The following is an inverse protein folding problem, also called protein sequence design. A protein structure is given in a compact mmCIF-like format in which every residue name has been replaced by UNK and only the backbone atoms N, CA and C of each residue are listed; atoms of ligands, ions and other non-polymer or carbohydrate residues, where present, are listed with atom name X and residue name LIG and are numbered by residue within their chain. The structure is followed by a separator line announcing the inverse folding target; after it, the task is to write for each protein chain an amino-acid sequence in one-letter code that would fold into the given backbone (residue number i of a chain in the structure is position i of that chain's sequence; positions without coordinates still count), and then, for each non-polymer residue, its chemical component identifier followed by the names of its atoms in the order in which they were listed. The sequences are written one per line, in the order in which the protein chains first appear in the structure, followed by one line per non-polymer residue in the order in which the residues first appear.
data_IF_875511126028
#
_entry.id   IF_875511126028
#
_cell.length_a   1.000
_cell.length_b   1.000
_cell.length_c   1.000
_cell.angle_alpha   90.00
_cell.angle_beta   90.00
_cell.angle_gamma   90.00
#
_symmetry.space_group_name_H-M   'P 1'
#
loop_
_entity.id
_entity.type
_entity.pdbx_description
1 polymer ?
2 polymer ?
3 non-polymer ?
4 non-polymer ?
5 water ?
#
# COMPACT_ATOMS: atom_id res chain seq x y z
N UNK A 4 -12.13 -15.71 14.41
CA UNK A 4 -11.55 -16.06 13.07
C UNK A 4 -11.83 -15.00 12.02
N UNK A 5 -10.90 -14.85 11.05
CA UNK A 5 -11.10 -13.95 9.93
C UNK A 5 -12.11 -14.51 8.95
N UNK A 6 -12.86 -13.62 8.31
CA UNK A 6 -13.82 -14.03 7.30
C UNK A 6 -13.22 -13.71 5.95
N UNK A 7 -13.02 -14.74 5.12
CA UNK A 7 -12.37 -14.53 3.81
C UNK A 7 -13.37 -14.86 2.73
N UNK A 8 -13.60 -13.88 1.86
CA UNK A 8 -14.75 -13.94 0.96
C UNK A 8 -14.39 -14.18 -0.50
N UNK A 9 -13.17 -13.83 -0.89
CA UNK A 9 -12.85 -14.01 -2.29
C UNK A 9 -11.42 -13.69 -2.64
N UNK A 10 -11.03 -14.15 -3.83
CA UNK A 10 -9.77 -13.75 -4.42
C UNK A 10 -10.13 -13.06 -5.74
N UNK A 11 -9.73 -11.80 -5.84
CA UNK A 11 -9.98 -11.01 -7.07
C UNK A 11 -8.68 -10.78 -7.81
N UNK A 12 -8.80 -10.63 -9.12
CA UNK A 12 -7.59 -10.44 -9.91
C UNK A 12 -7.91 -9.48 -11.05
N UNK A 13 -6.90 -8.73 -11.47
CA UNK A 13 -7.10 -7.70 -12.51
C UNK A 13 -5.83 -7.66 -13.35
N UNK A 14 -5.95 -7.78 -14.67
CA UNK A 14 -4.77 -7.65 -15.52
C UNK A 14 -4.91 -6.43 -16.46
N UNK A 15 -5.77 -5.50 -16.07
CA UNK A 15 -6.11 -4.30 -16.86
C UNK A 15 -5.30 -3.05 -16.51
N UNK A 16 -4.41 -3.15 -15.53
CA UNK A 16 -3.74 -1.97 -14.96
C UNK A 16 -2.27 -1.84 -15.34
N UNK A 17 -1.75 -0.63 -15.19
CA UNK A 17 -0.33 -0.38 -15.28
C UNK A 17 0.08 0.29 -13.99
N UNK A 18 1.37 0.22 -13.69
CA UNK A 18 1.96 0.88 -12.55
C UNK A 18 2.86 2.06 -12.99
N UNK A 19 2.69 3.22 -12.31
CA UNK A 19 3.51 4.39 -12.57
C UNK A 19 4.23 4.68 -11.25
N UNK A 20 5.55 4.80 -11.35
CA UNK A 20 6.35 5.14 -10.16
C UNK A 20 7.13 6.43 -10.35
N UNK A 21 6.90 7.36 -9.43
CA UNK A 21 7.60 8.63 -9.41
C UNK A 21 8.79 8.41 -8.49
N UNK A 22 10.01 8.43 -9.03
CA UNK A 22 11.21 8.04 -8.27
C UNK A 22 11.95 9.29 -7.78
N UNK A 23 12.43 9.24 -6.52
CA UNK A 23 13.31 10.29 -6.05
C UNK A 23 12.59 11.61 -5.73
N UNK A 24 11.41 11.52 -5.16
CA UNK A 24 10.73 12.71 -4.76
C UNK A 24 11.24 13.16 -3.39
N UNK A 25 11.53 14.46 -3.23
CA UNK A 25 11.96 14.93 -1.92
C UNK A 25 10.90 14.67 -0.86
N UNK A 26 11.31 14.17 0.32
CA UNK A 26 10.33 13.79 1.39
C UNK A 26 10.07 15.01 2.26
N UNK A 27 9.42 15.99 1.62
CA UNK A 27 9.25 17.34 2.16
C UNK A 27 7.82 17.74 1.84
N UNK A 28 7.20 18.58 2.68
CA UNK A 28 5.77 18.91 2.36
C UNK A 28 5.57 19.51 0.98
N UNK A 29 4.42 19.14 0.39
CA UNK A 29 4.00 19.75 -0.89
C UNK A 29 4.37 18.95 -2.11
N UNK A 30 5.26 17.98 -1.97
CA UNK A 30 5.68 17.25 -3.15
C UNK A 30 4.65 16.22 -3.64
N UNK A 31 4.02 15.48 -2.73
CA UNK A 31 2.97 14.54 -3.15
C UNK A 31 1.81 15.35 -3.77
N UNK A 32 1.53 16.52 -3.23
CA UNK A 32 0.46 17.38 -3.77
C UNK A 32 0.71 17.70 -5.24
N UNK A 33 1.96 18.02 -5.58
CA UNK A 33 2.27 18.38 -6.97
C UNK A 33 2.04 17.19 -7.89
N UNK A 34 2.43 16.00 -7.45
CA UNK A 34 2.30 14.76 -8.24
C UNK A 34 0.82 14.50 -8.48
N UNK A 35 0.06 14.50 -7.40
CA UNK A 35 -1.38 14.11 -7.58
C UNK A 35 -2.21 15.18 -8.27
N UNK A 36 -1.86 16.46 -8.07
CA UNK A 36 -2.58 17.52 -8.79
C UNK A 36 -2.30 17.37 -10.32
N UNK A 37 -1.08 16.98 -10.70
CA UNK A 37 -0.75 16.81 -12.10
C UNK A 37 -1.57 15.67 -12.68
N UNK A 38 -1.65 14.59 -11.93
CA UNK A 38 -2.41 13.45 -12.40
C UNK A 38 -3.91 13.82 -12.47
N UNK A 39 -4.44 14.55 -11.47
CA UNK A 39 -5.86 15.00 -11.48
C UNK A 39 -6.11 15.91 -12.70
N UNK A 40 -5.18 16.82 -12.96
CA UNK A 40 -5.30 17.76 -14.09
C UNK A 40 -5.39 17.02 -15.44
N UNK A 41 -4.70 15.89 -15.52
CA UNK A 41 -4.73 15.04 -16.72
C UNK A 41 -5.99 14.16 -16.76
N UNK A 42 -6.82 14.24 -15.72
CA UNK A 42 -8.09 13.49 -15.67
C UNK A 42 -7.84 11.97 -15.73
N UNK A 43 -6.80 11.53 -15.01
CA UNK A 43 -6.43 10.09 -14.94
C UNK A 43 -6.92 9.54 -13.62
N UNK A 44 -7.81 8.55 -13.67
CA UNK A 44 -8.26 7.91 -12.44
C UNK A 44 -7.19 6.98 -11.92
N UNK A 45 -6.98 7.03 -10.60
CA UNK A 45 -5.94 6.19 -10.00
C UNK A 45 -6.55 5.23 -9.00
N UNK A 46 -6.03 4.01 -9.05
CA UNK A 46 -6.55 2.95 -8.23
C UNK A 46 -5.68 2.88 -6.96
N UNK A 47 -4.62 2.08 -6.96
CA UNK A 47 -3.78 1.93 -5.75
C UNK A 47 -2.84 3.17 -5.68
N UNK A 48 -2.61 3.66 -4.48
CA UNK A 48 -1.57 4.67 -4.27
C UNK A 48 -0.71 4.17 -3.14
N UNK A 49 0.62 4.16 -3.32
CA UNK A 49 1.55 3.67 -2.29
C UNK A 49 2.77 4.55 -2.23
N UNK A 50 3.14 4.94 -1.02
CA UNK A 50 4.41 5.64 -0.78
C UNK A 50 4.92 5.08 0.52
N UNK A 51 6.13 4.50 0.49
CA UNK A 51 6.83 4.10 1.70
C UNK A 51 7.79 5.21 2.16
N UNK A 52 8.48 4.98 3.30
CA UNK A 52 9.25 6.05 3.92
C UNK A 52 10.55 6.39 3.19
N UNK A 53 11.01 7.64 3.36
CA UNK A 53 12.37 7.96 2.93
C UNK A 53 13.32 7.48 3.99
N UNK A 54 14.62 7.48 3.67
CA UNK A 54 15.65 7.30 4.71
C UNK A 54 16.62 8.46 4.61
N UNK A 55 17.39 8.64 5.68
CA UNK A 55 18.19 9.87 5.85
C UNK A 55 19.22 9.98 4.72
N UNK A 56 19.61 8.85 4.12
CA UNK A 56 20.71 8.86 3.17
C UNK A 56 20.45 9.77 1.96
N UNK A 57 19.26 9.75 1.39
CA UNK A 57 19.01 10.70 0.32
C UNK A 57 17.85 11.67 0.58
N UNK A 58 17.10 11.44 1.65
CA UNK A 58 15.91 12.28 1.93
C UNK A 58 14.80 12.27 0.93
N UNK A 59 14.74 11.21 0.14
CA UNK A 59 13.77 11.06 -0.95
C UNK A 59 13.00 9.77 -0.80
N UNK A 60 11.84 9.76 -1.42
CA UNK A 60 11.10 8.51 -1.53
C UNK A 60 10.48 8.40 -2.89
N UNK A 61 9.72 7.32 -3.10
CA UNK A 61 9.03 7.10 -4.38
C UNK A 61 7.53 7.07 -4.14
N UNK A 62 6.76 7.51 -5.13
CA UNK A 62 5.31 7.32 -5.06
C UNK A 62 4.90 6.41 -6.23
N UNK A 63 4.16 5.36 -5.92
CA UNK A 63 3.62 4.53 -7.00
C UNK A 63 2.11 4.65 -7.06
N UNK A 64 1.52 4.65 -8.26
CA UNK A 64 0.09 4.43 -8.30
C UNK A 64 -0.22 3.49 -9.45
N UNK A 65 -1.38 2.88 -9.40
CA UNK A 65 -1.86 2.10 -10.54
C UNK A 65 -3.01 2.83 -11.23
N UNK A 66 -3.22 2.49 -12.49
CA UNK A 66 -4.29 3.08 -13.30
C UNK A 66 -4.55 2.17 -14.46
N UNK A 67 -5.59 2.45 -15.24
CA UNK A 67 -5.82 1.59 -16.36
C UNK A 67 -4.67 1.67 -17.41
N UNK A 68 -4.35 0.54 -18.03
CA UNK A 68 -3.29 0.50 -19.04
C UNK A 68 -3.57 1.51 -20.14
N UNK A 69 -4.83 1.72 -20.48
CA UNK A 69 -5.15 2.69 -21.53
C UNK A 69 -4.66 4.12 -21.26
N UNK A 70 -4.69 4.53 -19.99
CA UNK A 70 -4.41 5.95 -19.66
C UNK A 70 -3.05 6.09 -19.01
N UNK A 71 -2.40 4.96 -18.73
CA UNK A 71 -1.06 5.01 -18.17
C UNK A 71 -0.09 5.95 -18.89
N UNK A 72 0.01 5.84 -20.22
CA UNK A 72 1.00 6.74 -20.89
C UNK A 72 0.63 8.21 -20.77
N UNK A 73 -0.65 8.51 -20.68
CA UNK A 73 -1.05 9.92 -20.50
C UNK A 73 -0.61 10.43 -19.12
N UNK A 74 -0.69 9.58 -18.12
CA UNK A 74 -0.24 9.95 -16.78
C UNK A 74 1.28 10.18 -16.78
N UNK A 75 2.02 9.26 -17.42
CA UNK A 75 3.47 9.40 -17.54
C UNK A 75 3.87 10.70 -18.26
N UNK A 76 3.24 10.98 -19.42
CA UNK A 76 3.66 12.16 -20.14
C UNK A 76 3.32 13.45 -19.37
N UNK A 77 2.20 13.42 -18.62
CA UNK A 77 1.84 14.62 -17.85
C UNK A 77 2.90 14.86 -16.79
N UNK A 78 3.27 13.81 -16.08
CA UNK A 78 4.32 13.95 -15.03
C UNK A 78 5.63 14.36 -15.66
N UNK A 79 6.01 13.72 -16.78
CA UNK A 79 7.27 14.04 -17.41
C UNK A 79 7.33 15.53 -17.80
N UNK A 80 6.19 16.07 -18.24
CA UNK A 80 6.15 17.44 -18.71
C UNK A 80 6.35 18.42 -17.56
N UNK A 81 6.24 17.90 -16.35
CA UNK A 81 6.34 18.76 -15.13
C UNK A 81 7.51 18.25 -14.29
N UNK A 82 8.45 17.55 -14.92
CA UNK A 82 9.50 16.89 -14.12
C UNK A 82 10.35 17.89 -13.38
N UNK A 83 10.56 19.04 -13.97
CA UNK A 83 11.36 20.05 -13.28
C UNK A 83 10.55 20.88 -12.27
N UNK A 84 9.25 21.05 -12.47
CA UNK A 84 8.38 21.65 -11.43
C UNK A 84 8.33 20.83 -10.21
N UNK A 85 8.21 19.53 -10.43
CA UNK A 85 7.94 18.60 -9.31
C UNK A 85 9.24 18.15 -8.63
N UNK A 86 10.29 17.87 -9.40
CA UNK A 86 11.64 17.62 -8.84
C UNK A 86 12.00 16.16 -8.61
N UNK A 87 11.25 15.24 -9.21
CA UNK A 87 11.64 13.84 -9.11
C UNK A 87 12.78 13.52 -10.08
N UNK A 88 13.39 12.36 -9.94
CA UNK A 88 14.55 12.09 -10.75
C UNK A 88 14.22 11.19 -11.95
N UNK A 89 13.15 10.41 -11.84
CA UNK A 89 12.76 9.55 -12.95
C UNK A 89 11.35 8.98 -12.80
N UNK A 90 10.80 8.53 -13.93
CA UNK A 90 9.53 7.83 -13.95
C UNK A 90 9.74 6.40 -14.44
N UNK A 91 9.14 5.46 -13.72
CA UNK A 91 9.12 4.03 -14.13
C UNK A 91 7.71 3.65 -14.51
N UNK A 92 7.60 2.88 -15.58
CA UNK A 92 6.27 2.51 -16.06
C UNK A 92 6.28 1.02 -16.32
N UNK A 93 5.25 0.36 -15.83
CA UNK A 93 5.16 -1.07 -16.04
C UNK A 93 3.73 -1.40 -16.44
N UNK A 94 3.54 -1.75 -17.71
CA UNK A 94 2.21 -2.15 -18.20
C UNK A 94 2.04 -3.67 -18.30
N UNK A 95 2.83 -4.41 -17.51
CA UNK A 95 2.74 -5.86 -17.44
C UNK A 95 2.56 -6.37 -16.05
N UNK A 96 1.70 -5.70 -15.32
CA UNK A 96 1.41 -6.17 -13.96
C UNK A 96 0.06 -6.88 -13.86
N UNK A 97 -0.02 -7.82 -12.92
CA UNK A 97 -1.29 -8.40 -12.51
C UNK A 97 -1.50 -7.95 -11.07
N UNK A 98 -2.74 -7.69 -10.73
CA UNK A 98 -3.10 -7.34 -9.34
C UNK A 98 -3.93 -8.50 -8.81
N UNK A 99 -3.59 -9.00 -7.62
CA UNK A 99 -4.40 -10.04 -6.99
C UNK A 99 -4.67 -9.66 -5.55
N UNK A 100 -5.92 -9.89 -5.10
CA UNK A 100 -6.30 -9.45 -3.76
C UNK A 100 -7.05 -10.53 -3.04
N UNK A 101 -6.79 -10.67 -1.75
CA UNK A 101 -7.61 -11.49 -0.88
C UNK A 101 -8.54 -10.53 -0.17
N UNK A 102 -9.83 -10.82 -0.23
CA UNK A 102 -10.85 -9.89 0.27
C UNK A 102 -11.50 -10.51 1.48
N UNK A 103 -11.70 -9.74 2.54
CA UNK A 103 -12.34 -10.33 3.75
C UNK A 103 -12.43 -9.34 4.88
N UNK A 104 -12.54 -9.86 6.10
CA UNK A 104 -12.73 -8.99 7.25
C UNK A 104 -12.06 -9.60 8.42
N UNK A 105 -11.74 -8.75 9.40
CA UNK A 105 -11.25 -9.20 10.70
C UNK A 105 -9.81 -9.68 10.59
N UNK A 106 -9.07 -9.18 9.61
CA UNK A 106 -7.70 -9.67 9.38
C UNK A 106 -6.68 -9.02 10.31
N UNK A 107 -7.01 -7.88 10.90
CA UNK A 107 -6.01 -7.25 11.77
C UNK A 107 -5.56 -8.14 12.94
N UNK A 108 -6.47 -8.90 13.53
CA UNK A 108 -6.09 -9.74 14.69
C UNK A 108 -5.52 -11.09 14.26
N UNK A 109 -5.27 -11.24 12.96
CA UNK A 109 -4.77 -12.50 12.35
C UNK A 109 -3.59 -12.26 11.41
N UNK A 110 -2.43 -11.96 11.97
CA UNK A 110 -1.26 -11.72 11.08
C UNK A 110 -0.87 -12.96 10.27
N UNK A 111 -1.28 -14.15 10.72
CA UNK A 111 -1.04 -15.37 9.95
C UNK A 111 -1.70 -15.34 8.61
N UNK A 112 -2.80 -14.59 8.46
CA UNK A 112 -3.40 -14.43 7.14
C UNK A 112 -2.42 -13.76 6.13
N UNK A 113 -1.76 -12.67 6.53
CA UNK A 113 -0.82 -11.99 5.67
C UNK A 113 0.39 -12.88 5.40
N UNK A 114 0.80 -13.62 6.42
CA UNK A 114 1.94 -14.56 6.28
C UNK A 114 1.54 -15.65 5.26
N UNK A 115 0.33 -16.18 5.41
CA UNK A 115 -0.13 -17.28 4.56
C UNK A 115 -0.22 -16.84 3.12
N UNK A 116 -0.74 -15.62 2.90
CA UNK A 116 -0.90 -15.06 1.57
C UNK A 116 0.49 -15.05 0.86
N UNK A 117 1.48 -14.53 1.56
CA UNK A 117 2.80 -14.43 1.00
C UNK A 117 3.44 -15.79 0.83
N UNK A 118 3.15 -16.71 1.76
CA UNK A 118 3.74 -18.05 1.71
C UNK A 118 3.16 -18.79 0.51
N UNK A 119 1.89 -18.53 0.19
CA UNK A 119 1.21 -19.21 -0.92
C UNK A 119 1.89 -18.77 -2.22
N UNK A 120 2.13 -17.47 -2.39
CA UNK A 120 2.78 -17.00 -3.62
C UNK A 120 4.22 -17.50 -3.70
N UNK A 121 4.92 -17.48 -2.57
CA UNK A 121 6.31 -17.99 -2.54
C UNK A 121 6.40 -19.45 -2.98
N UNK A 122 5.42 -20.26 -2.55
CA UNK A 122 5.43 -21.70 -2.76
C UNK A 122 5.39 -21.99 -4.26
N UNK A 123 4.74 -21.09 -5.02
CA UNK A 123 4.65 -21.32 -6.47
C UNK A 123 5.64 -20.40 -7.25
N UNK A 124 6.56 -19.77 -6.52
CA UNK A 124 7.68 -18.99 -7.15
C UNK A 124 7.23 -17.65 -7.74
N UNK A 125 6.12 -17.11 -7.24
CA UNK A 125 5.65 -15.82 -7.68
C UNK A 125 6.32 -14.71 -6.88
N UNK A 126 6.99 -13.81 -7.57
CA UNK A 126 7.60 -12.66 -6.88
C UNK A 126 6.56 -11.57 -6.57
N UNK A 127 6.57 -11.09 -5.32
CA UNK A 127 5.65 -10.02 -4.95
C UNK A 127 6.31 -8.66 -5.20
N UNK A 128 5.78 -7.87 -6.14
CA UNK A 128 6.40 -6.61 -6.52
C UNK A 128 6.07 -5.48 -5.59
N UNK A 129 4.78 -5.45 -5.17
CA UNK A 129 4.28 -4.39 -4.35
C UNK A 129 3.19 -5.00 -3.45
N UNK A 130 3.06 -4.44 -2.26
CA UNK A 130 2.04 -4.89 -1.28
C UNK A 130 1.32 -3.70 -0.72
N UNK A 131 -0.01 -3.81 -0.61
CA UNK A 131 -0.80 -2.84 0.12
C UNK A 131 -1.90 -3.59 0.85
N UNK A 132 -1.97 -3.48 2.17
CA UNK A 132 -3.03 -4.22 2.89
C UNK A 132 -3.80 -3.33 3.84
N UNK A 133 -4.91 -3.91 4.34
CA UNK A 133 -5.81 -3.28 5.30
C UNK A 133 -6.51 -4.41 6.03
N UNK A 134 -7.34 -4.09 7.02
CA UNK A 134 -8.07 -5.17 7.70
C UNK A 134 -9.13 -5.85 6.82
N UNK A 135 -9.43 -5.28 5.64
CA UNK A 135 -10.38 -5.92 4.67
C UNK A 135 -9.82 -6.33 3.31
N UNK A 136 -8.52 -6.15 3.12
CA UNK A 136 -7.96 -6.59 1.87
C UNK A 136 -6.47 -6.74 1.93
N UNK A 137 -5.96 -7.77 1.29
CA UNK A 137 -4.52 -7.88 1.04
C UNK A 137 -4.32 -7.84 -0.46
N UNK A 138 -3.59 -6.85 -0.98
CA UNK A 138 -3.43 -6.73 -2.44
C UNK A 138 -1.96 -6.75 -2.76
N UNK A 139 -1.61 -7.46 -3.82
CA UNK A 139 -0.25 -7.38 -4.34
C UNK A 139 -0.22 -7.24 -5.82
N UNK A 140 0.92 -6.75 -6.33
CA UNK A 140 1.13 -6.80 -7.78
C UNK A 140 2.22 -7.82 -8.06
N UNK A 141 2.04 -8.56 -9.15
CA UNK A 141 3.06 -9.50 -9.63
C UNK A 141 3.15 -9.36 -11.14
N UNK A 142 4.10 -10.04 -11.75
CA UNK A 142 4.17 -10.03 -13.22
C UNK A 142 2.85 -10.59 -13.74
N UNK A 143 2.30 -10.00 -14.79
CA UNK A 143 1.01 -10.47 -15.29
C UNK A 143 1.05 -11.94 -15.72
N UNK A 144 2.17 -12.39 -16.28
CA UNK A 144 2.31 -13.82 -16.63
C UNK A 144 2.33 -14.81 -15.42
N UNK A 145 2.40 -14.27 -14.19
CA UNK A 145 2.41 -15.06 -12.96
C UNK A 145 1.07 -14.98 -12.25
N UNK A 146 0.17 -14.15 -12.77
CA UNK A 146 -1.11 -13.91 -12.06
C UNK A 146 -1.91 -15.20 -11.89
N UNK A 147 -2.02 -15.96 -12.95
CA UNK A 147 -2.86 -17.15 -12.90
C UNK A 147 -2.42 -18.10 -11.81
N UNK A 148 -1.11 -18.32 -11.72
CA UNK A 148 -0.64 -19.28 -10.75
C UNK A 148 -0.75 -18.71 -9.34
N UNK A 149 -0.62 -17.38 -9.20
CA UNK A 149 -0.88 -16.73 -7.94
C UNK A 149 -2.32 -16.96 -7.45
N UNK A 150 -3.27 -16.76 -8.37
CA UNK A 150 -4.70 -16.95 -8.06
C UNK A 150 -4.95 -18.37 -7.58
N UNK A 151 -4.48 -19.36 -8.32
CA UNK A 151 -4.66 -20.74 -7.94
C UNK A 151 -4.05 -21.03 -6.56
N UNK A 152 -2.82 -20.57 -6.32
CA UNK A 152 -2.18 -20.80 -5.03
C UNK A 152 -3.00 -20.23 -3.88
N UNK A 153 -3.54 -19.02 -4.07
CA UNK A 153 -4.38 -18.38 -3.06
C UNK A 153 -5.69 -19.14 -2.86
N UNK A 154 -6.31 -19.61 -3.95
CA UNK A 154 -7.52 -20.44 -3.83
C UNK A 154 -7.23 -21.62 -2.92
N UNK A 155 -6.13 -22.32 -3.20
CA UNK A 155 -5.77 -23.48 -2.39
C UNK A 155 -5.43 -23.13 -0.94
N UNK A 156 -4.64 -22.08 -0.73
CA UNK A 156 -4.26 -21.69 0.64
C UNK A 156 -5.44 -21.26 1.54
N UNK A 157 -6.45 -20.66 0.95
CA UNK A 157 -7.56 -20.07 1.72
C UNK A 157 -8.89 -20.77 1.50
N UNK A 158 -8.85 -21.86 0.74
CA UNK A 158 -10.06 -22.64 0.46
C UNK A 158 -11.16 -21.82 -0.20
N UNK A 159 -10.75 -21.02 -1.18
CA UNK A 159 -11.64 -20.15 -1.94
C UNK A 159 -11.68 -20.55 -3.41
N UNK A 160 -12.73 -20.10 -4.10
CA UNK A 160 -12.86 -20.23 -5.54
C UNK A 160 -13.31 -21.59 -6.04
N UNK A 161 -13.99 -22.36 -5.18
CA UNK A 161 -14.44 -23.74 -5.55
C UNK A 161 -15.51 -23.81 -6.62
N UNK B 4 -20.43 12.21 -7.94
CA UNK B 4 -19.11 12.43 -7.25
C UNK B 4 -18.87 11.62 -5.93
N UNK B 5 -17.71 11.80 -5.26
CA UNK B 5 -17.39 10.84 -4.19
C UNK B 5 -18.11 11.20 -2.89
N UNK B 6 -18.18 10.24 -1.97
CA UNK B 6 -18.75 10.60 -0.68
C UNK B 6 -17.68 10.46 0.37
N UNK B 7 -17.63 11.48 1.20
CA UNK B 7 -16.62 11.62 2.24
C UNK B 7 -17.38 11.70 3.56
N UNK B 8 -17.19 10.72 4.45
CA UNK B 8 -17.96 10.63 5.69
C UNK B 8 -17.24 11.17 6.89
N UNK B 9 -15.90 11.22 6.84
CA UNK B 9 -15.21 11.72 8.02
C UNK B 9 -13.71 11.62 7.91
N UNK B 10 -13.07 12.04 8.99
CA UNK B 10 -11.62 11.98 9.15
C UNK B 10 -11.32 11.20 10.42
N UNK B 11 -10.40 10.25 10.28
CA UNK B 11 -10.07 9.38 11.41
C UNK B 11 -8.63 9.68 11.79
N UNK B 12 -8.33 9.51 13.08
CA UNK B 12 -6.97 9.72 13.53
C UNK B 12 -6.63 8.68 14.57
N UNK B 13 -5.35 8.35 14.63
CA UNK B 13 -4.89 7.28 15.50
C UNK B 13 -3.47 7.58 15.92
N UNK B 14 -3.26 7.66 17.23
CA UNK B 14 -1.97 7.99 17.78
C UNK B 14 -1.35 6.81 18.51
N UNK B 15 -1.93 5.63 18.32
CA UNK B 15 -1.53 4.47 19.11
C UNK B 15 -0.54 3.53 18.42
N UNK B 16 -0.14 3.86 17.19
CA UNK B 16 0.63 2.93 16.39
C UNK B 16 2.11 3.27 16.27
N UNK B 17 2.90 2.29 15.86
CA UNK B 17 4.28 2.52 15.48
C UNK B 17 4.48 1.95 14.11
N UNK B 18 5.52 2.41 13.40
CA UNK B 18 5.87 1.81 12.12
C UNK B 18 7.23 1.10 12.23
N UNK B 19 7.26 -0.12 11.69
CA UNK B 19 8.46 -0.94 11.59
C UNK B 19 8.81 -1.02 10.11
N UNK B 20 10.07 -0.71 9.77
CA UNK B 20 10.47 -0.81 8.36
C UNK B 20 11.62 -1.82 8.25
N UNK B 21 11.44 -2.81 7.39
CA UNK B 21 12.48 -3.77 7.07
C UNK B 21 13.14 -3.23 5.84
N UNK B 22 14.37 -2.73 6.00
CA UNK B 22 15.13 -2.08 4.90
C UNK B 22 15.95 -3.11 4.09
N UNK B 23 15.86 -3.03 2.75
CA UNK B 23 16.82 -3.76 1.91
C UNK B 23 16.48 -5.25 1.89
N UNK B 24 15.18 -5.54 1.80
CA UNK B 24 14.73 -6.94 1.67
C UNK B 24 14.97 -7.40 0.24
N UNK B 25 15.57 -8.60 0.04
CA UNK B 25 15.72 -9.08 -1.34
C UNK B 25 14.39 -9.18 -2.08
N UNK B 26 14.37 -8.68 -3.32
CA UNK B 26 13.13 -8.64 -4.08
C UNK B 26 13.05 -9.90 -4.96
N UNK B 27 12.89 -11.01 -4.28
CA UNK B 27 12.78 -12.32 -4.94
C UNK B 27 11.77 -13.14 -4.11
N UNK B 28 11.29 -14.27 -4.65
CA UNK B 28 10.21 -14.89 -3.88
C UNK B 28 10.57 -15.38 -2.53
N UNK B 29 9.58 -15.32 -1.64
CA UNK B 29 9.69 -15.94 -0.34
C UNK B 29 10.10 -15.05 0.79
N UNK B 30 10.53 -13.83 0.49
CA UNK B 30 11.11 -12.97 1.49
C UNK B 30 10.04 -12.24 2.31
N UNK B 31 8.98 -11.73 1.68
CA UNK B 31 7.85 -11.17 2.43
C UNK B 31 7.23 -12.26 3.35
N UNK B 32 7.17 -13.49 2.85
CA UNK B 32 6.70 -14.64 3.65
C UNK B 32 7.49 -14.80 4.93
N UNK B 33 8.82 -14.70 4.83
CA UNK B 33 9.68 -14.87 6.01
C UNK B 33 9.36 -13.74 7.00
N UNK B 34 9.24 -12.51 6.50
CA UNK B 34 8.97 -11.38 7.35
C UNK B 34 7.66 -11.59 8.08
N UNK B 35 6.60 -11.89 7.32
CA UNK B 35 5.30 -11.95 7.97
C UNK B 35 5.01 -13.15 8.82
N UNK B 36 5.67 -14.26 8.51
CA UNK B 36 5.55 -15.41 9.37
C UNK B 36 6.23 -15.11 10.70
N UNK B 37 7.35 -14.40 10.63
CA UNK B 37 8.07 -14.01 11.86
C UNK B 37 7.19 -13.12 12.72
N UNK B 38 6.53 -12.15 12.09
CA UNK B 38 5.69 -11.20 12.81
C UNK B 38 4.51 -11.94 13.43
N UNK B 39 3.92 -12.88 12.65
CA UNK B 39 2.78 -13.65 13.14
C UNK B 39 3.25 -14.57 14.29
N UNK B 40 4.47 -15.08 14.18
CA UNK B 40 4.99 -16.02 15.20
C UNK B 40 5.18 -15.29 16.51
N UNK B 41 5.53 -14.01 16.42
CA UNK B 41 5.69 -13.09 17.54
C UNK B 41 4.36 -12.62 18.11
N UNK B 42 3.25 -13.07 17.51
CA UNK B 42 1.90 -12.64 17.91
C UNK B 42 1.63 -11.15 17.81
N UNK B 43 2.19 -10.50 16.79
CA UNK B 43 2.07 -9.07 16.57
C UNK B 43 1.00 -8.82 15.51
N UNK B 44 -0.12 -8.26 15.94
CA UNK B 44 -1.15 -7.83 14.99
C UNK B 44 -0.68 -6.69 14.11
N UNK B 45 -1.00 -6.78 12.82
CA UNK B 45 -0.53 -5.85 11.79
C UNK B 45 -1.71 -4.99 11.31
N UNK B 46 -1.54 -3.66 11.25
CA UNK B 46 -2.61 -2.81 10.78
C UNK B 46 -2.49 -2.68 9.27
N UNK B 47 -1.38 -2.10 8.83
CA UNK B 47 -1.16 -1.80 7.41
C UNK B 47 0.19 -2.40 7.02
N UNK B 48 0.28 -2.98 5.82
CA UNK B 48 1.56 -3.38 5.20
C UNK B 48 1.70 -2.55 3.93
N UNK B 49 2.90 -2.05 3.73
CA UNK B 49 3.17 -1.33 2.53
C UNK B 49 4.54 -1.77 2.00
N UNK B 50 4.58 -2.14 0.71
CA UNK B 50 5.85 -2.41 0.04
C UNK B 50 5.78 -1.82 -1.34
N UNK B 51 6.62 -0.84 -1.67
CA UNK B 51 6.77 -0.37 -3.02
C UNK B 51 7.80 -1.22 -3.80
N UNK B 52 7.98 -0.87 -5.07
CA UNK B 52 8.83 -1.61 -5.98
C UNK B 52 10.31 -1.44 -5.72
N UNK B 53 11.05 -2.52 -5.95
CA UNK B 53 12.48 -2.36 -6.07
C UNK B 53 12.84 -1.54 -7.29
N UNK B 54 14.04 -0.98 -7.25
CA UNK B 54 14.60 -0.42 -8.46
C UNK B 54 15.73 -1.38 -8.86
N UNK B 55 15.95 -1.50 -10.16
CA UNK B 55 16.87 -2.53 -10.67
C UNK B 55 18.32 -2.40 -10.17
N UNK B 56 18.72 -1.16 -9.86
CA UNK B 56 20.06 -0.83 -9.31
C UNK B 56 20.46 -1.68 -8.08
N UNK B 57 19.51 -2.02 -7.21
CA UNK B 57 19.90 -2.89 -6.10
C UNK B 57 19.11 -4.19 -5.88
N UNK B 58 18.01 -4.36 -6.61
CA UNK B 58 17.19 -5.58 -6.52
C UNK B 58 16.67 -5.85 -5.11
N UNK B 59 16.54 -4.79 -4.32
CA UNK B 59 15.98 -4.87 -2.96
C UNK B 59 14.89 -3.80 -2.78
N UNK B 60 13.99 -4.03 -1.83
CA UNK B 60 13.01 -3.00 -1.49
C UNK B 60 12.77 -3.05 -0.02
N UNK B 61 11.97 -2.12 0.49
CA UNK B 61 11.63 -2.10 1.91
C UNK B 61 10.21 -2.54 2.11
N UNK B 62 9.95 -3.12 3.27
CA UNK B 62 8.57 -3.39 3.69
C UNK B 62 8.31 -2.64 5.00
N UNK B 63 7.23 -1.86 5.06
CA UNK B 63 6.84 -1.21 6.31
C UNK B 63 5.52 -1.81 6.76
N UNK B 64 5.37 -2.04 8.07
CA UNK B 64 4.04 -2.26 8.56
C UNK B 64 3.82 -1.46 9.84
N UNK B 65 2.57 -1.22 10.15
CA UNK B 65 2.23 -0.56 11.42
C UNK B 65 1.63 -1.56 12.39
N UNK B 66 1.83 -1.28 13.67
CA UNK B 66 1.25 -2.14 14.70
C UNK B 66 1.07 -1.26 15.93
N UNK B 67 0.46 -1.79 16.98
CA UNK B 67 0.33 -1.03 18.19
C UNK B 67 1.73 -0.76 18.79
N UNK B 68 1.90 0.43 19.38
CA UNK B 68 3.16 0.81 20.02
C UNK B 68 3.54 -0.20 21.11
N UNK B 69 2.54 -0.83 21.72
CA UNK B 69 2.84 -1.75 22.81
C UNK B 69 3.57 -3.00 22.33
N UNK B 70 3.35 -3.42 21.09
CA UNK B 70 3.99 -4.66 20.62
C UNK B 70 5.10 -4.44 19.58
N UNK B 71 5.32 -3.19 19.18
CA UNK B 71 6.40 -2.89 18.20
C UNK B 71 7.71 -3.52 18.62
N UNK B 72 8.15 -3.28 19.87
CA UNK B 72 9.44 -3.83 20.28
C UNK B 72 9.54 -5.35 20.11
N UNK B 73 8.44 -6.08 20.35
CA UNK B 73 8.47 -7.54 20.14
C UNK B 73 8.70 -7.91 18.68
N UNK B 74 8.05 -7.17 17.76
CA UNK B 74 8.26 -7.33 16.33
C UNK B 74 9.71 -7.06 15.93
N UNK B 75 10.28 -5.96 16.44
CA UNK B 75 11.67 -5.64 16.12
C UNK B 75 12.62 -6.76 16.57
N UNK B 76 12.45 -7.18 17.82
CA UNK B 76 13.28 -8.23 18.43
C UNK B 76 13.21 -9.51 17.59
N UNK B 77 12.01 -9.88 17.16
CA UNK B 77 11.83 -11.11 16.39
C UNK B 77 12.52 -11.01 15.03
N UNK B 78 12.29 -9.91 14.30
CA UNK B 78 12.90 -9.75 12.99
C UNK B 78 14.42 -9.70 13.10
N UNK B 79 14.91 -9.02 14.13
CA UNK B 79 16.34 -8.87 14.35
C UNK B 79 16.98 -10.23 14.54
N UNK B 80 16.28 -11.14 15.22
CA UNK B 80 16.79 -12.47 15.48
C UNK B 80 16.90 -13.33 14.21
N UNK B 81 16.32 -12.88 13.10
CA UNK B 81 16.28 -13.64 11.84
C UNK B 81 16.98 -12.90 10.70
N UNK B 82 17.92 -12.03 11.07
CA UNK B 82 18.63 -11.23 10.08
C UNK B 82 19.28 -12.10 8.99
N UNK B 83 19.95 -13.20 9.36
CA UNK B 83 20.61 -14.07 8.34
C UNK B 83 19.61 -14.72 7.41
N UNK B 84 18.52 -15.19 7.96
CA UNK B 84 17.52 -15.93 7.23
C UNK B 84 16.74 -15.04 6.26
N UNK B 85 16.44 -13.82 6.71
CA UNK B 85 15.61 -12.91 5.96
C UNK B 85 16.47 -12.06 5.04
N UNK B 86 17.68 -11.69 5.43
CA UNK B 86 18.64 -11.05 4.50
C UNK B 86 18.44 -9.55 4.35
N UNK B 87 17.73 -8.93 5.29
CA UNK B 87 17.58 -7.46 5.24
C UNK B 87 18.82 -6.76 5.75
N UNK B 88 18.95 -5.48 5.47
CA UNK B 88 20.12 -4.72 5.94
C UNK B 88 19.90 -3.98 7.22
N UNK B 89 18.67 -3.50 7.48
CA UNK B 89 18.48 -2.67 8.64
C UNK B 89 17.01 -2.71 9.01
N UNK B 90 16.72 -2.49 10.27
CA UNK B 90 15.34 -2.24 10.73
C UNK B 90 15.23 -0.77 11.18
N UNK B 91 14.10 -0.12 10.88
CA UNK B 91 13.84 1.23 11.43
C UNK B 91 12.57 1.07 12.24
N UNK B 92 12.54 1.74 13.40
CA UNK B 92 11.37 1.71 14.22
C UNK B 92 10.99 3.16 14.61
N UNK B 93 9.73 3.52 14.44
CA UNK B 93 9.28 4.87 14.72
C UNK B 93 7.97 4.77 15.47
N UNK B 94 8.00 5.07 16.77
CA UNK B 94 6.80 5.01 17.59
C UNK B 94 6.30 6.43 17.91
N UNK B 95 6.60 7.37 17.01
CA UNK B 95 6.14 8.76 17.15
C UNK B 95 5.28 9.15 15.95
N UNK B 96 4.55 8.21 15.41
CA UNK B 96 3.69 8.52 14.26
C UNK B 96 2.24 8.74 14.63
N UNK B 97 1.58 9.59 13.84
CA UNK B 97 0.11 9.68 13.87
C UNK B 97 -0.36 9.10 12.54
N UNK B 98 -1.53 8.47 12.55
CA UNK B 98 -2.18 8.00 11.31
C UNK B 98 -3.40 8.83 11.14
N UNK B 99 -3.55 9.46 9.98
CA UNK B 99 -4.73 10.26 9.68
C UNK B 99 -5.32 9.76 8.37
N UNK B 100 -6.66 9.66 8.36
CA UNK B 100 -7.34 9.06 7.23
C UNK B 100 -8.57 9.84 6.81
N UNK B 101 -8.76 9.96 5.51
CA UNK B 101 -10.02 10.41 4.94
C UNK B 101 -10.87 9.19 4.58
N UNK B 102 -12.10 9.18 5.09
CA UNK B 102 -12.99 8.03 5.02
C UNK B 102 -14.13 8.32 4.06
N UNK B 103 -14.51 7.35 3.24
CA UNK B 103 -15.58 7.60 2.26
C UNK B 103 -15.74 6.46 1.28
N UNK B 104 -16.16 6.76 0.06
CA UNK B 104 -16.34 5.79 -1.00
C UNK B 104 -16.25 6.48 -2.36
N UNK B 105 -15.99 5.72 -3.42
CA UNK B 105 -16.09 6.23 -4.79
C UNK B 105 -14.98 7.22 -5.17
N UNK B 106 -13.85 7.06 -4.52
CA UNK B 106 -12.72 7.99 -4.69
C UNK B 106 -11.86 7.72 -5.91
N UNK B 107 -11.84 6.49 -6.40
CA UNK B 107 -11.08 6.15 -7.60
C UNK B 107 -11.49 6.99 -8.84
N UNK B 108 -12.73 7.42 -8.94
CA UNK B 108 -13.10 8.22 -10.12
C UNK B 108 -12.82 9.72 -9.93
N UNK B 109 -12.17 10.04 -8.82
CA UNK B 109 -11.89 11.43 -8.47
C UNK B 109 -10.46 11.63 -7.99
N UNK B 110 -9.52 11.71 -8.95
CA UNK B 110 -8.13 11.93 -8.57
C UNK B 110 -7.95 13.27 -7.81
N UNK B 111 -8.87 14.21 -8.02
CA UNK B 111 -8.79 15.49 -7.31
C UNK B 111 -8.87 15.32 -5.81
N UNK B 112 -9.53 14.25 -5.35
CA UNK B 112 -9.60 14.02 -3.90
C UNK B 112 -8.22 13.74 -3.29
N UNK B 113 -7.44 12.87 -3.91
CA UNK B 113 -6.11 12.60 -3.37
C UNK B 113 -5.24 13.85 -3.42
N UNK B 114 -5.34 14.56 -4.53
CA UNK B 114 -4.58 15.83 -4.66
C UNK B 114 -4.99 16.83 -3.57
N UNK B 115 -6.29 17.03 -3.37
CA UNK B 115 -6.75 17.95 -2.36
C UNK B 115 -6.27 17.56 -0.95
N UNK B 116 -6.36 16.27 -0.64
CA UNK B 116 -5.88 15.73 0.62
C UNK B 116 -4.41 16.14 0.83
N UNK B 117 -3.58 15.92 -0.18
CA UNK B 117 -2.16 16.21 -0.03
C UNK B 117 -1.93 17.73 0.02
N UNK B 118 -2.71 18.47 -0.78
CA UNK B 118 -2.60 19.95 -0.76
C UNK B 118 -2.99 20.48 0.60
N UNK B 119 -4.05 19.94 1.21
CA UNK B 119 -4.51 20.38 2.53
C UNK B 119 -3.40 20.22 3.56
N UNK B 120 -2.74 19.06 3.59
CA UNK B 120 -1.64 18.84 4.52
C UNK B 120 -0.40 19.71 4.21
N UNK B 121 -0.06 19.84 2.93
CA UNK B 121 1.07 20.66 2.54
C UNK B 121 0.91 22.08 3.02
N UNK B 122 -0.32 22.59 2.90
CA UNK B 122 -0.56 24.01 3.18
C UNK B 122 -0.37 24.36 4.66
N UNK B 123 -0.44 23.34 5.51
CA UNK B 123 -0.18 23.53 6.92
C UNK B 123 1.16 22.92 7.35
N UNK B 124 1.98 22.53 6.38
CA UNK B 124 3.35 22.11 6.63
C UNK B 124 3.50 20.74 7.24
N UNK B 125 2.49 19.88 7.05
CA UNK B 125 2.55 18.49 7.51
C UNK B 125 3.25 17.65 6.45
N UNK B 126 4.30 16.95 6.86
CA UNK B 126 5.00 16.06 5.93
C UNK B 126 4.34 14.70 5.88
N UNK B 127 4.09 14.21 4.67
CA UNK B 127 3.44 12.91 4.51
C UNK B 127 4.54 11.86 4.47
N UNK B 128 4.58 10.99 5.49
CA UNK B 128 5.70 10.08 5.60
C UNK B 128 5.45 8.84 4.73
N UNK B 129 4.18 8.50 4.63
CA UNK B 129 3.78 7.25 4.00
C UNK B 129 2.33 7.45 3.58
N UNK B 130 1.97 6.82 2.45
CA UNK B 130 0.58 6.88 1.93
C UNK B 130 0.13 5.51 1.56
N UNK B 131 -1.09 5.18 1.95
CA UNK B 131 -1.75 3.98 1.49
C UNK B 131 -3.23 4.28 1.26
N UNK B 132 -3.78 3.79 0.16
CA UNK B 132 -5.19 4.10 -0.09
C UNK B 132 -5.99 2.86 -0.40
N UNK B 133 -7.31 2.98 -0.25
CA UNK B 133 -8.22 1.99 -0.82
C UNK B 133 -9.44 2.70 -1.42
N UNK B 134 -10.44 1.90 -1.82
CA UNK B 134 -11.71 2.41 -2.36
C UNK B 134 -12.40 3.35 -1.34
N UNK B 135 -12.25 2.98 -0.06
CA UNK B 135 -12.89 3.64 1.08
C UNK B 135 -12.02 4.49 2.00
N UNK B 136 -10.73 4.66 1.72
CA UNK B 136 -9.86 5.36 2.66
C UNK B 136 -8.61 5.92 1.98
N UNK B 137 -8.20 7.14 2.37
CA UNK B 137 -6.84 7.61 2.03
C UNK B 137 -6.18 7.76 3.38
N UNK B 138 -5.08 7.04 3.60
CA UNK B 138 -4.42 7.07 4.91
C UNK B 138 -3.00 7.55 4.75
N UNK B 139 -2.58 8.44 5.64
CA UNK B 139 -1.16 8.79 5.71
C UNK B 139 -0.63 8.70 7.12
N UNK B 140 0.69 8.51 7.22
CA UNK B 140 1.37 8.69 8.52
C UNK B 140 2.09 10.04 8.49
N UNK B 141 2.07 10.69 9.63
CA UNK B 141 2.82 11.93 9.80
C UNK B 141 3.38 11.92 11.20
N UNK B 142 4.23 12.88 11.53
CA UNK B 142 4.65 12.99 12.93
C UNK B 142 3.47 13.14 13.82
N UNK B 143 3.49 12.51 15.00
CA UNK B 143 2.34 12.57 15.90
C UNK B 143 2.07 13.99 16.35
N UNK B 144 3.12 14.81 16.45
CA UNK B 144 2.90 16.21 16.83
C UNK B 144 2.27 17.06 15.71
N UNK B 145 2.21 16.51 14.49
CA UNK B 145 1.56 17.20 13.37
C UNK B 145 0.13 16.67 13.16
N UNK B 146 -0.24 15.61 13.88
CA UNK B 146 -1.54 14.94 13.71
C UNK B 146 -2.75 15.88 13.86
N UNK B 147 -2.82 16.62 14.96
CA UNK B 147 -3.95 17.54 15.18
C UNK B 147 -4.15 18.53 14.03
N UNK B 148 -3.07 19.13 13.55
CA UNK B 148 -3.24 20.15 12.50
C UNK B 148 -3.59 19.50 11.18
N UNK B 149 -3.12 18.27 10.97
CA UNK B 149 -3.50 17.49 9.79
C UNK B 149 -5.00 17.23 9.80
N UNK B 150 -5.51 16.87 10.97
CA UNK B 150 -6.95 16.60 11.14
C UNK B 150 -7.77 17.85 10.86
N UNK B 151 -7.38 18.96 11.47
CA UNK B 151 -8.08 20.21 11.25
C UNK B 151 -8.07 20.57 9.75
N UNK B 152 -6.91 20.39 9.10
CA UNK B 152 -6.77 20.78 7.69
C UNK B 152 -7.71 19.97 6.80
N UNK B 153 -7.85 18.68 7.11
CA UNK B 153 -8.69 17.82 6.30
C UNK B 153 -10.16 18.14 6.54
N UNK B 154 -10.52 18.37 7.81
CA UNK B 154 -11.86 18.81 8.16
C UNK B 154 -12.26 20.00 7.30
N UNK B 155 -11.38 21.00 7.25
CA UNK B 155 -11.66 22.23 6.50
C UNK B 155 -11.68 21.99 5.01
N UNK B 156 -10.68 21.25 4.51
CA UNK B 156 -10.60 21.04 3.08
C UNK B 156 -11.81 20.28 2.52
N UNK B 157 -12.38 19.37 3.32
CA UNK B 157 -13.49 18.55 2.82
C UNK B 157 -14.87 18.83 3.38
N UNK B 158 -14.98 19.90 4.17
CA UNK B 158 -16.25 20.29 4.82
C UNK B 158 -16.77 19.21 5.76
N UNK B 159 -15.88 18.66 6.58
CA UNK B 159 -16.21 17.55 7.48
C UNK B 159 -16.12 17.95 8.95
N UNK C 1 -21.36 -21.65 -8.72
CA UNK C 1 -22.76 -22.14 -8.91
C UNK C 1 -23.51 -21.31 -9.96
N UNK C 2 -24.16 -22.01 -10.90
CA UNK C 2 -24.84 -21.38 -12.04
C UNK C 2 -26.10 -20.62 -11.59
N UNK C 3 -26.36 -19.48 -12.23
CA UNK C 3 -27.61 -18.72 -12.03
C UNK C 3 -28.85 -19.59 -12.23
N UNK C 4 -29.78 -19.52 -11.29
CA UNK C 4 -31.06 -20.22 -11.44
C UNK C 4 -32.07 -19.26 -12.05
N UNK C 5 -32.62 -19.69 -13.19
CA UNK C 5 -33.75 -19.00 -13.79
C UNK C 5 -35.00 -19.65 -13.20
N UNK C 6 -35.64 -18.89 -12.31
CA UNK C 6 -36.72 -19.40 -11.49
C UNK C 6 -38.05 -18.90 -12.05
N UNK C 7 -39.16 -19.41 -11.45
CA UNK C 7 -40.51 -18.95 -11.78
C UNK C 7 -41.23 -19.71 -12.88
N UNK C 8 -40.54 -20.57 -13.63
CA UNK C 8 -41.13 -21.19 -14.83
C UNK C 8 -41.82 -22.51 -14.56
N UNK C 9 -41.51 -23.14 -13.43
CA UNK C 9 -42.02 -24.48 -13.16
C UNK C 9 -41.50 -25.53 -14.11
N UNK C 10 -40.40 -25.20 -14.80
CA UNK C 10 -39.76 -26.07 -15.78
C UNK C 10 -38.31 -26.43 -15.44
N UNK C 11 -37.79 -27.46 -16.15
CA UNK C 11 -36.40 -27.91 -16.07
C UNK C 11 -35.47 -26.74 -16.42
X LIG D 1 6.60 13.89 2.07
X LIG D 1 6.16 14.43 0.74
X LIG D 1 4.96 15.32 0.98
X LIG D 1 4.47 15.87 0.03
X LIG D 1 5.82 13.29 -0.20
X LIG D 1 4.79 12.50 0.39
X LIG D 1 7.08 12.43 -0.45
X LIG D 1 4.50 15.47 2.10
X LIG E 1 -3.52 -16.10 12.70
X LIG E 1 -2.74 -17.39 12.83
X LIG E 1 -4.69 -16.17 13.63
X LIG E 1 -2.75 -14.92 13.12
X LIG E 1 -4.01 -16.07 11.31
X LIG F 1 -11.25 -17.44 -11.17
X LIG F 1 -12.16 -17.61 -12.32
X LIG F 1 -11.59 -18.39 -10.11
X LIG F 1 -9.83 -17.66 -11.60
X LIG F 1 -11.40 -16.09 -10.63
X LIG G 1 8.41 18.42 -21.89
X LIG G 1 8.37 18.83 -23.31
X LIG G 1 9.50 18.99 -21.12
X LIG G 1 7.12 18.91 -21.39
X LIG G 1 8.38 16.94 -21.83
X LIG H 1 -8.71 -10.12 -15.39
X LIG H 1 -8.52 -10.67 -16.76
X LIG H 1 -8.62 -8.62 -15.49
X LIG H 1 -10.06 -10.51 -14.94
X LIG H 1 -7.69 -10.78 -14.49
X LIG I 1 9.49 -9.76 -3.70
X LIG I 1 9.68 -10.29 -2.33
X LIG I 1 8.78 -11.52 -2.17
X LIG I 1 8.76 -12.10 -1.08
X LIG I 1 9.32 -9.28 -1.26
X LIG I 1 7.96 -8.88 -1.45
X LIG I 1 10.25 -8.06 -1.34
X LIG I 1 8.06 -11.90 -3.12
X LIG J 1 8.51 16.85 17.39
X LIG J 1 8.53 15.41 17.16
X LIG J 1 8.62 17.12 18.86
X LIG J 1 9.60 17.53 16.68
X LIG J 1 7.30 17.50 16.88
X LIG K 1 -12.20 15.29 -8.93
X LIG K 1 -13.55 14.98 -9.48
X LIG K 1 -12.25 15.12 -7.47
X LIG K 1 -11.18 14.39 -9.50
X LIG K 1 -11.83 16.70 -9.25
X LIG L 1 -6.13 9.11 19.06
X LIG L 1 -5.77 9.95 17.86
X LIG L 1 -5.83 9.93 20.26
X LIG L 1 -7.56 8.71 18.98
X LIG L 1 -5.37 7.82 19.10
#
# INVERSE_FOLDING_TARGET
MSEDPILTGVAHDRSEAKVTIVGLPDIPGYAAKVFRAVADADVNIDMVLQNVSKVEDGKTDITFTCSRDVGPAAVEKLDSLRNEIGFSQLLYDDHIGKVSLIGAGMRSHPGVTATFCEALAAVGVNIELISTSEIRISVLCRDTELDKAVVALHEAFGLGGDEEATVYAGTGRLEHHHHHH
MSEDPILTGVAHDRSEAKVTIVGLPDIPGYAAKVFRAVADADVNIDMVLQNVSKVEDGKTDITFTCSRDVGPAAVEKLDSLRNEIGFSQLLYDDHIGKVSLIGAGMRSHPGVTATFCEALAAVGVNIELISTSEIRISVLCRDTELDKAVVALHEAFGLGGDEEATVYAGTGRLEHHHHHH
EATVYAGTGRL
THR N CA C O CB OG1 CG2 OXT
SO4 S O1 O2 O3 O4
SO4 S O1 O2 O3 O4
SO4 S O1 O2 O3 O4
SO4 S O1 O2 O3 O4
THR N CA C O CB OG1 CG2 OXT
SO4 S O1 O2 O3 O4
SO4 S O1 O2 O3 O4
SO4 S O1 O2 O3 O4
#
